data_IF_744035817762
#
_entry.id   IF_744035817762
#
_cell.length_a   1.000
_cell.length_b   1.000
_cell.length_c   1.000
_cell.angle_alpha   90.00
_cell.angle_beta   90.00
_cell.angle_gamma   90.00
#
_symmetry.space_group_name_H-M   'P 1'
#
loop_
_entity.id
_entity.type
_entity.pdbx_description
1 polymer ?
#
# COMPACT_ATOMS: atom_id res chain seq x y z
N UNK A 1 -4.62 -14.70 21.38
CA UNK A 1 -5.02 -14.52 20.62
C UNK A 1 -4.89 -13.26 19.97
N UNK A 2 -4.90 -13.15 20.18
CA UNK A 2 -4.94 -12.55 19.96
C UNK A 2 -4.92 -11.89 18.63
N UNK A 3 -4.77 -11.71 19.67
CA UNK A 3 -4.94 -11.24 18.09
C UNK A 3 -5.13 -10.36 17.30
N UNK A 4 -5.62 -9.10 17.44
CA UNK A 4 -6.26 -8.44 16.52
C UNK A 4 -5.01 -8.38 15.35
N UNK A 5 -5.70 -8.46 14.17
CA UNK A 5 -4.91 -8.40 12.91
C UNK A 5 -4.76 -6.79 12.43
N UNK A 6 -3.46 -7.09 11.85
CA UNK A 6 -3.45 -5.28 11.14
C UNK A 6 -3.44 -5.58 9.59
N UNK A 7 -3.90 -5.12 9.13
CA UNK A 7 -3.14 -5.25 7.69
C UNK A 7 -2.83 -4.22 7.28
N UNK A 8 -1.86 -4.16 6.49
CA UNK A 8 -1.53 -3.17 5.62
C UNK A 8 -1.19 -3.42 4.20
N UNK A 9 -2.01 -2.63 3.41
CA UNK A 9 -2.47 -3.33 1.89
C UNK A 9 -2.10 -2.38 1.06
N UNK A 10 -0.81 -2.86 0.15
CA UNK A 10 -0.49 -1.88 -1.19
C UNK A 10 -1.02 -1.98 -2.46
N UNK A 11 -2.38 -1.18 -2.80
CA UNK A 11 -2.81 -1.56 -3.61
C UNK A 11 -2.28 -1.13 -5.16
N UNK A 12 -2.01 -1.70 -6.26
CA UNK A 12 -1.92 -1.50 -7.30
C UNK A 12 -2.89 -0.85 -8.04
N UNK A 13 -4.15 -0.51 -7.78
CA UNK A 13 -5.30 0.18 -8.20
C UNK A 13 -5.79 0.98 -7.60
N UNK A 14 -6.34 2.13 -7.64
CA UNK A 14 -6.71 3.26 -6.77
C UNK A 14 -8.34 2.43 -6.30
N UNK A 15 -9.27 3.52 -5.40
CA UNK A 15 -10.22 2.90 -4.70
C UNK A 15 -11.11 3.22 -5.50
N UNK A 16 -12.13 2.50 -6.61
CA UNK A 16 -13.30 2.67 -6.98
C UNK A 16 -14.58 2.61 -6.73
N UNK A 17 -15.41 3.07 -7.68
CA UNK A 17 -16.94 3.00 -7.34
C UNK A 17 -17.16 1.53 -7.48
N UNK A 18 -17.25 1.33 -8.42
CA UNK A 18 -16.62 -0.10 -8.95
C UNK A 18 -15.72 -1.17 -7.93
N UNK A 19 -16.06 -1.93 -6.99
CA UNK A 19 -14.71 -2.46 -6.51
C UNK A 19 -13.93 -3.37 -7.77
N UNK A 20 -12.56 -3.37 -7.03
CA UNK A 20 -11.39 -4.53 -7.60
C UNK A 20 -11.60 -5.70 -6.91
N UNK A 21 -10.85 -6.32 -6.85
CA UNK A 21 -10.96 -7.82 -6.44
C UNK A 21 -10.04 -7.93 -5.22
N UNK A 22 -8.60 -6.20 -4.89
CA UNK A 22 -8.27 -6.46 -3.17
C UNK A 22 -9.35 -5.54 -2.95
N UNK A 23 -10.09 -4.46 -3.21
CA UNK A 23 -10.79 -3.82 -2.70
C UNK A 23 -11.74 -4.58 -2.22
N UNK A 24 -12.55 -6.24 -2.71
CA UNK A 24 -13.93 -6.27 -2.41
C UNK A 24 -12.93 -7.27 -1.19
N UNK A 25 -11.55 -7.94 -0.89
CA UNK A 25 -11.03 -8.53 -0.05
C UNK A 25 -10.64 -7.22 0.67
N UNK A 26 -10.18 -6.67 1.22
CA UNK A 26 -10.30 -6.26 1.90
C UNK A 26 -11.46 -5.39 3.11
N UNK A 27 -12.49 -4.76 2.17
CA UNK A 27 -13.42 -4.74 2.93
C UNK A 27 -14.00 -5.87 3.50
N UNK A 28 -14.15 -6.85 3.18
CA UNK A 28 -14.64 -7.93 3.83
C UNK A 28 -13.68 -8.70 5.25
N UNK A 29 -12.82 -8.05 5.26
CA UNK A 29 -11.98 -8.34 6.57
C UNK A 29 -12.69 -7.78 7.61
N UNK A 30 -13.32 -7.66 8.11
CA UNK A 30 -13.87 -6.92 9.28
C UNK A 30 -13.32 -7.32 10.70
N UNK A 31 -12.94 -8.33 10.61
CA UNK A 31 -11.83 -8.59 12.11
C UNK A 31 -10.67 -8.09 12.09
N UNK A 32 -9.93 -7.27 10.90
CA UNK A 32 -8.61 -6.91 11.22
C UNK A 32 -9.02 -5.34 10.76
N UNK A 33 -7.56 -4.53 11.35
CA UNK A 33 -7.59 -3.49 10.85
C UNK A 33 -7.13 -3.36 9.75
N UNK A 34 -7.63 -2.38 8.54
CA UNK A 34 -6.66 -2.14 7.52
C UNK A 34 -6.59 -0.48 6.73
N UNK A 35 -5.34 -0.75 6.96
CA UNK A 35 -4.85 0.39 6.10
C UNK A 35 -4.36 0.20 4.75
N UNK A 36 -4.99 0.94 3.90
CA UNK A 36 -4.99 0.79 2.75
C UNK A 36 -4.43 1.88 1.75
N UNK A 37 -3.17 1.60 0.93
CA UNK A 37 -2.73 2.85 0.61
C UNK A 37 -2.65 2.39 -1.22
N UNK A 38 -3.58 3.69 -1.60
CA UNK A 38 -4.14 2.97 -3.31
C UNK A 38 -2.68 4.21 -4.14
N UNK A 39 -2.62 4.20 -5.44
CA UNK A 39 -1.64 4.67 -6.06
C UNK A 39 -1.63 6.61 -6.01
N UNK A 40 -0.41 6.88 -6.56
CA UNK A 40 -1.08 8.10 -6.10
C UNK A 40 -2.07 8.90 -7.56
N UNK A 41 -2.67 10.19 -7.14
CA UNK A 41 -3.61 10.52 -8.06
C UNK A 41 -4.22 11.44 -7.14
N UNK A 42 -5.23 11.67 -7.41
CA UNK A 42 -6.15 13.39 -6.97
C UNK A 42 -6.50 13.45 -5.52
N UNK A 43 -6.33 12.26 -4.90
CA UNK A 43 -6.39 12.07 -3.20
C UNK A 43 -4.85 12.31 -2.50
N UNK A 44 -3.52 12.22 -3.39
CA UNK A 44 -2.15 12.39 -2.73
C UNK A 44 -2.35 13.76 -1.63
N UNK A 45 -1.62 13.50 -0.93
CA UNK A 45 -1.60 14.51 -0.05
C UNK A 45 -2.35 15.24 0.92
N UNK A 46 -3.69 14.18 0.58
CA UNK A 46 -5.02 14.59 1.61
C UNK A 46 -5.07 13.60 2.53
N UNK A 47 -5.65 13.86 3.74
CA UNK A 47 -5.30 13.01 4.78
C UNK A 47 -6.26 11.51 4.76
N UNK A 48 -5.85 10.42 5.09
CA UNK A 48 -6.65 8.95 4.81
C UNK A 48 -7.96 9.06 4.95
N UNK A 49 -9.01 8.23 4.07
CA UNK A 49 -10.14 8.37 4.35
C UNK A 49 -10.98 7.18 5.15
N UNK A 50 -11.35 7.19 6.00
CA UNK A 50 -12.08 6.43 6.24
C UNK A 50 -13.64 5.77 5.79
N UNK A 51 -13.21 4.56 5.04
CA UNK A 51 -14.09 3.73 4.28
C UNK A 51 -15.42 3.28 4.79
N UNK A 52 -15.03 2.37 6.05
CA UNK A 52 -15.82 2.02 6.90
C UNK A 52 -14.88 1.91 7.98
N UNK A 53 -16.25 1.71 9.29
CA UNK A 53 -15.19 1.58 10.91
C UNK A 53 -13.95 0.21 10.07
N UNK A 54 -12.47 0.65 10.47
CA UNK A 54 -11.59 -0.26 10.20
C UNK A 54 -10.86 -0.24 8.91
N UNK A 55 -11.64 0.51 8.16
CA UNK A 55 -10.72 0.52 6.77
C UNK A 55 -10.14 1.80 6.59
N UNK A 56 -9.18 2.21 6.60
CA UNK A 56 -9.14 3.39 5.96
C UNK A 56 -7.87 3.51 4.61
N UNK A 57 -8.69 4.34 3.59
CA UNK A 57 -7.95 4.03 2.65
C UNK A 57 -6.75 5.78 2.46
N UNK A 58 -5.45 5.19 1.76
CA UNK A 58 -4.65 6.56 2.12
C UNK A 58 -4.20 6.53 0.57
N UNK A 59 -3.99 7.82 0.04
CA UNK A 59 -3.38 7.84 -1.47
C UNK A 59 -1.71 7.85 -1.28
N UNK A 60 -0.59 7.38 -2.15
CA UNK A 60 0.81 7.73 -1.43
C UNK A 60 0.79 8.82 -2.38
N UNK A 61 2.17 9.36 -1.83
CA UNK A 61 2.53 11.00 -2.50
C UNK A 61 2.84 10.81 -3.79
N UNK A 62 2.73 11.67 -5.23
CA UNK A 62 3.16 11.99 -6.28
C UNK A 62 4.61 10.89 -6.71
N UNK A 63 5.31 10.28 -7.49
CA UNK A 63 6.54 10.73 -8.30
C UNK A 63 6.62 11.04 -8.94
N UNK A 64 8.07 11.69 -8.61
CA UNK A 64 8.82 12.57 -9.88
C UNK A 64 9.38 11.98 -10.81
N UNK A 65 9.54 12.47 -11.97
CA UNK A 65 9.63 12.00 -13.00
C UNK A 65 11.15 11.25 -13.37
N UNK A 66 12.24 12.38 -12.58
CA UNK A 66 13.21 11.92 -12.73
C UNK A 66 13.40 10.43 -12.12
N UNK A 67 12.67 10.48 -10.89
CA UNK A 67 13.02 9.43 -9.93
C UNK A 67 13.08 7.92 -10.22
N UNK A 68 11.87 8.25 -11.49
CA UNK A 68 11.61 7.04 -12.33
C UNK A 68 13.06 6.60 -13.36
N UNK A 69 13.76 7.69 -13.67
CA UNK A 69 14.76 7.06 -14.62
C UNK A 69 15.82 6.79 -14.12
N UNK A 70 16.39 7.40 -12.70
CA UNK A 70 17.69 7.25 -12.01
C UNK A 70 18.07 6.40 -11.29
N UNK A 71 18.26 5.01 -11.15
CA UNK A 71 18.82 4.12 -10.67
C UNK A 71 18.94 4.38 -9.01
N UNK A 72 19.39 5.45 -8.33
CA UNK A 72 19.90 6.29 -7.18
C UNK A 72 18.64 7.06 -6.86
N UNK A 73 17.82 7.60 -7.63
CA UNK A 73 16.59 8.11 -7.13
C UNK A 73 15.51 7.61 -7.25
N UNK A 74 15.64 6.20 -8.00
CA UNK A 74 14.52 5.43 -7.80
C UNK A 74 14.39 4.57 -6.22
N UNK A 75 16.00 4.44 -5.87
CA UNK A 75 16.01 3.68 -4.36
C UNK A 75 15.59 4.87 -2.88
N UNK A 76 15.90 6.14 -3.72
CA UNK A 76 15.00 7.51 -2.71
C UNK A 76 13.80 7.65 -2.84
N UNK A 77 13.31 7.52 -4.03
CA UNK A 77 11.86 7.30 -3.95
C UNK A 77 11.02 6.18 -3.22
N UNK A 78 11.34 4.81 -3.49
CA UNK A 78 10.99 3.94 -1.85
C UNK A 78 11.21 4.33 -0.83
N UNK A 79 12.29 4.99 -0.39
CA UNK A 79 12.58 5.38 1.14
C UNK A 79 11.73 6.59 1.46
N UNK A 80 11.91 7.83 0.81
CA UNK A 80 10.23 8.25 0.74
C UNK A 80 9.37 7.84 1.11
N UNK A 81 8.68 6.70 -0.07
CA UNK A 81 7.60 6.47 0.08
C UNK A 81 7.22 5.59 1.75
N UNK A 82 8.36 4.82 1.62
CA UNK A 82 8.07 3.38 3.16
C UNK A 82 8.16 4.65 4.39
N UNK A 83 9.40 6.12 4.48
CA UNK A 83 8.67 6.94 5.56
C UNK A 83 7.50 7.71 5.57
N UNK A 84 6.60 7.74 4.37
CA UNK A 84 5.30 8.16 4.35
C UNK A 84 4.89 7.13 5.08
N UNK A 85 4.59 6.07 4.26
CA UNK A 85 3.96 4.68 4.99
C UNK A 85 4.25 4.72 6.76
N UNK A 86 5.39 4.94 6.85
CA UNK A 86 5.35 4.21 8.53
C UNK A 86 4.99 5.92 8.90
N UNK A 87 4.88 7.23 8.78
CA UNK A 87 3.89 8.09 9.00
C UNK A 87 2.19 7.72 9.33
N UNK A 88 1.72 7.48 8.46
CA UNK A 88 0.79 6.22 8.17
C UNK A 88 0.61 5.57 9.24
N UNK A 89 1.84 4.29 9.67
CA UNK A 89 0.88 3.38 10.23
C UNK A 89 1.18 3.85 11.82
N UNK A 90 1.79 4.91 12.19
CA UNK A 90 2.25 5.49 13.39
C UNK A 90 0.83 6.19 13.65
N UNK A 91 0.21 7.31 13.07
CA UNK A 91 -0.36 7.72 13.10
C UNK A 91 -2.01 7.10 13.10
N UNK A 92 -1.98 5.64 12.63
CA UNK A 92 -2.91 4.57 13.12
C UNK A 92 -2.63 3.53 14.00
N UNK A 93 -1.43 3.63 14.69
CA UNK A 93 -1.51 3.03 15.59
C UNK A 93 -0.79 1.44 15.22
N UNK A 94 -0.30 1.08 13.64
CA UNK A 94 -0.16 -0.14 13.29
C UNK A 94 1.50 -0.02 13.62
N UNK A 95 2.09 -1.21 14.11
CA UNK A 95 2.85 -1.64 14.32
C UNK A 95 4.18 -2.26 13.83
N UNK A 96 3.26 -3.77 13.59
CA UNK A 96 4.21 -4.92 12.70
C UNK A 96 2.68 -5.37 12.34
N UNK A 97 2.06 -4.87 10.77
CA UNK A 97 0.91 -5.47 10.24
C UNK A 97 1.54 -6.45 9.30
N UNK A 98 0.57 -7.62 9.00
CA UNK A 98 0.45 -8.50 7.80
C UNK A 98 0.11 -7.11 6.53
N UNK A 99 1.67 -7.53 6.00
CA UNK A 99 1.78 -6.67 4.52
C UNK A 99 1.29 -7.19 3.53
N UNK A 100 0.36 -7.13 2.72
CA UNK A 100 -0.31 -7.48 1.42
C UNK A 100 -0.34 -6.64 0.62
N UNK A 101 0.60 -7.10 -0.63
CA UNK A 101 1.07 -6.91 -1.71
C UNK A 101 0.15 -7.30 -2.87
N UNK A 102 -0.07 -6.03 -4.02
CA UNK A 102 -0.58 -6.79 -5.36
C UNK A 102 -0.09 -6.66 -6.43
N UNK A 103 1.43 -6.02 -6.58
CA UNK A 103 2.12 -5.71 -7.30
C UNK A 103 3.17 -6.49 -6.90
N UNK A 104 4.45 -6.53 -7.90
CA UNK A 104 6.15 -6.98 -8.42
C UNK A 104 6.00 -5.61 -7.55
N UNK A 105 6.30 -4.44 -8.03
CA UNK A 105 7.14 -3.61 -7.37
C UNK A 105 7.08 -3.24 -5.67
N UNK A 106 6.11 -3.94 -5.28
CA UNK A 106 5.96 -3.29 -3.57
C UNK A 106 6.73 -4.21 -3.01
N UNK A 107 7.91 -4.95 -3.45
CA UNK A 107 8.51 -5.80 -2.72
C UNK A 107 9.79 -4.83 -2.64
N UNK A 108 10.16 -3.12 -3.27
CA UNK A 108 10.97 -2.47 -2.72
C UNK A 108 10.38 -1.70 -1.40
N UNK A 109 9.30 -2.29 -1.35
CA UNK A 109 9.14 -1.56 0.19
C UNK A 109 9.17 -2.67 1.54
N UNK A 110 9.45 -4.00 1.04
CA UNK A 110 9.59 -4.90 2.27
C UNK A 110 10.68 -4.35 3.32
N UNK A 111 11.65 -3.98 2.58
CA UNK A 111 12.53 -3.19 3.71
C UNK A 111 12.47 -1.93 4.78
N UNK A 112 11.22 -1.27 3.83
CA UNK A 112 11.06 -0.12 4.77
C UNK A 112 9.68 0.13 5.71
N UNK A 113 8.97 -1.17 5.29
CA UNK A 113 8.08 -1.05 6.53
C UNK A 113 8.19 -1.96 7.29
N UNK A 114 8.12 -1.65 8.51
CA UNK A 114 7.93 -2.96 9.61
C UNK A 114 6.75 -3.67 9.50
N UNK A 115 7.08 -5.25 8.98
CA UNK A 115 5.46 -5.93 9.16
C UNK A 115 6.04 -7.51 9.86
N UNK A 116 5.31 -8.18 10.21
CA UNK A 116 5.22 -9.61 10.55
C UNK A 116 5.10 -10.63 9.52
N UNK A 117 4.70 -10.25 8.46
CA UNK A 117 4.88 -11.34 7.08
C UNK A 117 4.15 -10.97 6.24
N UNK A 118 4.28 -11.58 4.91
CA UNK A 118 4.08 -10.94 3.76
C UNK A 118 2.84 -11.79 2.84
N UNK A 119 2.04 -11.57 2.11
CA UNK A 119 1.07 -11.95 1.37
C UNK A 119 1.28 -10.77 -0.15
N UNK A 120 1.74 -11.91 -1.03
CA UNK A 120 1.85 -11.26 -2.41
C UNK A 120 0.13 -12.03 -3.40
N UNK A 121 -0.42 -11.59 -3.79
CA UNK A 121 -1.88 -11.54 -4.35
C UNK A 121 -1.36 -10.98 -5.96
N UNK A 122 -1.33 -12.17 -6.31
CA UNK A 122 -1.10 -11.80 -7.39
C UNK A 122 -2.02 -11.99 -8.62
N UNK A 123 -2.95 -10.78 -8.81
CA UNK A 123 -4.34 -11.16 -9.75
C UNK A 123 -4.16 -10.80 -11.34
N UNK A 124 -2.56 -10.62 -11.94
CA UNK A 124 -2.69 -10.45 -13.33
C UNK A 124 -1.53 -10.64 -13.66
N UNK A 125 -1.21 -10.88 -15.40
CA UNK A 125 0.35 -10.46 -15.93
C UNK A 125 1.16 -9.48 -15.94
N UNK A 126 2.07 -9.62 -14.76
CA UNK A 126 2.55 -8.01 -14.62
C UNK A 126 3.97 -7.86 -15.65
N UNK A 127 4.21 -8.91 -16.23
CA UNK A 127 5.39 -8.19 -17.03
C UNK A 127 5.31 -7.45 -17.85
N UNK A 128 3.68 -7.89 -18.62
CA UNK A 128 3.27 -6.84 -19.64
C UNK A 128 2.47 -6.04 -18.98
N UNK A 129 2.75 -5.49 -17.66
CA UNK A 129 1.95 -4.33 -17.45
C UNK A 129 2.87 -3.21 -16.24
N UNK A 130 4.30 -3.74 -16.03
CA UNK A 130 5.35 -3.14 -15.19
C UNK A 130 6.62 -3.30 -15.97
N UNK A 131 6.67 -2.77 -16.65
CA UNK A 131 8.23 -2.51 -17.57
C UNK A 131 9.42 -2.58 -16.84
N UNK A 132 9.31 -1.99 -15.77
CA UNK A 132 10.34 -1.59 -14.54
C UNK A 132 11.41 -2.80 -13.78
N UNK A 133 10.57 -3.90 -13.93
CA UNK A 133 11.31 -5.26 -13.56
C UNK A 133 12.15 -5.87 -14.00
#
# INVERSE_FOLDING_TARGET
>A
MRDVRQILCLSADPWRTIPTRTQQLMTRMRDAQVLLFEPPGKYSRQPGRRVRPGLTVCALPPVLEAEERHRLLFRLHYRKLGKFIRRQMEHHRFKEPLLWCTAPEHIHLLDEVPHRGVVYDCDRDWPDQSPRW
#
